data_IF_733139224041
#
_entry.id   IF_733139224041
#
_cell.length_a   1.000
_cell.length_b   1.000
_cell.length_c   1.000
_cell.angle_alpha   90.00
_cell.angle_beta   90.00
_cell.angle_gamma   90.00
#
_symmetry.space_group_name_H-M   'P 1'
#
loop_
_entity.id
_entity.type
_entity.pdbx_description
1 polymer ?
#
# COMPACT_ATOMS: atom_id res chain seq x y z
N UNK A 1 19.61 2.66 37.22
CA UNK A 1 18.15 3.93 37.67
C UNK A 1 18.15 4.37 36.52
N UNK A 2 19.46 4.81 36.11
CA UNK A 2 19.57 5.57 34.78
C UNK A 2 19.62 5.13 33.42
N UNK A 3 20.31 3.64 33.24
CA UNK A 3 20.63 3.19 32.07
C UNK A 3 18.95 2.39 31.76
N UNK A 4 18.08 2.05 32.68
CA UNK A 4 16.61 1.76 32.43
C UNK A 4 15.77 2.67 31.71
N UNK A 5 16.12 3.91 32.12
CA UNK A 5 15.59 5.04 31.58
C UNK A 5 16.00 5.41 30.25
N UNK A 6 17.21 5.26 30.27
CA UNK A 6 17.68 5.57 28.61
C UNK A 6 17.18 4.21 27.71
N UNK A 7 17.42 3.45 28.09
CA UNK A 7 17.12 2.17 26.97
C UNK A 7 15.46 2.48 26.57
N UNK A 8 14.45 2.44 28.01
CA UNK A 8 13.41 2.71 27.36
C UNK A 8 13.14 4.40 26.20
N UNK A 9 14.02 5.35 26.15
CA UNK A 9 13.69 6.27 25.98
C UNK A 9 14.25 6.03 24.58
N UNK A 10 15.25 5.16 24.14
CA UNK A 10 15.91 4.86 22.77
C UNK A 10 15.10 3.66 22.55
N UNK A 11 14.38 3.06 22.84
CA UNK A 11 13.64 1.80 22.54
C UNK A 11 12.27 2.86 21.69
N UNK A 12 11.50 4.11 23.18
CA UNK A 12 10.50 4.69 22.33
C UNK A 12 11.09 5.60 20.68
N UNK A 13 11.99 6.14 20.85
CA UNK A 13 12.88 7.13 19.50
C UNK A 13 12.87 5.82 18.34
N UNK A 14 13.05 4.74 18.49
CA UNK A 14 13.08 3.36 17.44
C UNK A 14 11.64 2.88 16.68
N UNK A 15 11.09 2.95 18.07
CA UNK A 15 9.51 2.49 17.49
C UNK A 15 8.94 4.01 17.18
N UNK A 16 9.39 4.83 17.47
CA UNK A 16 9.05 6.16 16.85
C UNK A 16 9.38 6.36 15.35
N UNK A 17 10.40 6.23 15.21
CA UNK A 17 11.19 6.26 13.83
C UNK A 17 10.49 5.21 13.02
N UNK A 18 10.36 4.20 13.79
CA UNK A 18 9.74 2.48 12.63
C UNK A 18 7.97 2.91 12.52
N UNK A 19 7.49 3.61 13.32
CA UNK A 19 5.93 4.64 12.94
C UNK A 19 6.10 5.43 11.84
N UNK A 20 7.27 6.04 11.81
CA UNK A 20 6.93 7.23 11.03
C UNK A 20 7.35 6.46 9.31
N UNK A 21 8.25 5.59 9.41
CA UNK A 21 8.31 4.74 8.23
C UNK A 21 7.43 4.02 7.33
N UNK A 22 6.30 3.80 8.11
CA UNK A 22 5.41 3.02 7.68
C UNK A 22 4.37 3.05 6.56
N UNK A 23 4.02 4.58 6.15
CA UNK A 23 3.79 5.07 4.95
C UNK A 23 4.90 5.82 4.38
N UNK A 24 5.03 4.95 3.06
CA UNK A 24 6.28 5.45 2.02
C UNK A 24 5.80 6.31 1.16
N UNK A 25 5.86 6.78 0.05
CA UNK A 25 5.47 6.98 -1.65
C UNK A 25 5.25 5.46 -2.13
N UNK A 26 4.29 5.34 -2.88
CA UNK A 26 4.17 4.06 -3.80
C UNK A 26 5.04 4.11 -4.24
N UNK A 27 6.27 2.97 -4.82
CA UNK A 27 7.14 2.36 -5.24
C UNK A 27 8.34 2.36 -4.36
N UNK A 28 7.94 2.50 -3.31
CA UNK A 28 9.47 2.50 -1.86
C UNK A 28 9.55 1.25 -1.14
N UNK A 29 8.56 0.40 -1.45
CA UNK A 29 8.43 -1.51 -0.80
C UNK A 29 8.96 -2.30 -1.65
N UNK A 30 8.56 -1.85 -3.01
CA UNK A 30 8.37 -2.74 -3.79
C UNK A 30 9.72 -4.15 -3.97
N UNK A 31 11.07 -3.32 -3.66
CA UNK A 31 12.26 -3.90 -4.07
C UNK A 31 12.31 -4.40 -2.18
N UNK A 32 12.14 -4.02 -1.34
CA UNK A 32 12.50 -3.94 -0.09
C UNK A 32 12.48 -5.79 0.28
N UNK A 33 13.18 -6.66 1.26
CA UNK A 33 13.31 -7.85 1.51
C UNK A 33 12.24 -8.09 2.33
N UNK A 34 11.47 -7.55 3.33
CA UNK A 34 10.56 -7.57 3.75
C UNK A 34 9.11 -7.87 2.74
N UNK A 35 8.97 -7.14 1.80
CA UNK A 35 8.05 -6.97 0.88
C UNK A 35 8.11 -8.59 -0.31
N UNK A 36 9.24 -9.14 -0.70
CA UNK A 36 9.52 -9.93 -1.30
C UNK A 36 9.36 -11.62 -0.69
N UNK A 37 9.48 -11.18 0.55
CA UNK A 37 9.39 -12.44 1.12
C UNK A 37 7.49 -12.60 1.56
N UNK A 38 7.16 -11.40 2.11
CA UNK A 38 6.19 -11.40 1.97
C UNK A 38 5.34 -12.09 0.79
N UNK A 39 5.49 -11.84 -0.21
CA UNK A 39 5.45 -12.45 -1.49
C UNK A 39 5.66 -13.49 -2.23
N UNK A 40 6.77 -14.17 -1.09
CA UNK A 40 7.04 -15.46 -2.12
C UNK A 40 6.07 -16.76 -1.55
N UNK A 41 5.21 -16.97 -1.25
CA UNK A 41 3.85 -18.09 -1.38
C UNK A 41 2.71 -17.97 -0.68
N UNK A 42 2.07 -18.92 -0.67
CA UNK A 42 0.50 -18.18 -0.04
C UNK A 42 0.91 -18.07 0.92
N UNK A 43 1.18 -19.16 1.86
CA UNK A 43 1.52 -19.09 3.35
C UNK A 43 1.59 -17.93 3.64
N UNK A 44 2.77 -17.00 2.83
CA UNK A 44 3.14 -15.56 3.33
C UNK A 44 2.15 -14.54 3.21
N UNK A 45 1.30 -14.99 1.91
CA UNK A 45 0.34 -14.07 1.78
C UNK A 45 -0.71 -13.78 2.78
N UNK A 46 -1.12 -15.28 3.23
CA UNK A 46 -1.80 -15.48 4.04
C UNK A 46 -1.70 -14.52 5.26
N UNK A 47 -0.35 -15.44 6.08
CA UNK A 47 0.19 -14.27 7.36
C UNK A 47 -0.13 -12.81 6.69
N UNK A 48 0.40 -12.37 5.71
CA UNK A 48 0.21 -10.64 5.66
C UNK A 48 -1.38 -10.57 5.27
N UNK A 49 -1.79 -11.31 5.20
CA UNK A 49 -3.42 -10.55 5.14
C UNK A 49 -3.96 -10.49 6.85
N UNK A 50 -3.75 -11.52 7.42
CA UNK A 50 -4.13 -11.31 8.92
C UNK A 50 -3.40 -10.40 9.99
N UNK A 51 -2.12 -10.37 9.24
CA UNK A 51 -1.67 -8.86 10.00
C UNK A 51 -1.46 -7.74 9.67
N UNK A 52 -3.06 -7.49 8.21
CA UNK A 52 -2.88 -6.45 7.51
C UNK A 52 -2.16 -5.73 7.18
N UNK A 53 -0.57 -6.72 6.97
CA UNK A 53 0.45 -5.70 6.10
C UNK A 53 0.35 -5.02 5.07
N UNK A 54 0.82 -3.82 4.70
CA UNK A 54 0.69 -3.18 3.86
C UNK A 54 2.01 -4.06 2.67
N UNK A 55 1.42 -4.31 1.37
CA UNK A 55 2.16 -5.31 0.54
C UNK A 55 2.03 -3.63 -0.51
N UNK A 56 3.41 -4.48 -1.40
CA UNK A 56 3.55 -3.48 -2.98
C UNK A 56 3.94 -4.19 -3.80
N UNK A 57 2.98 -4.31 -5.27
CA UNK A 57 3.00 -4.97 -6.11
C UNK A 57 3.16 -4.32 -7.67
N UNK A 58 3.46 -4.47 -8.72
CA UNK A 58 3.03 -3.99 -10.06
C UNK A 58 1.57 -4.57 -10.37
N UNK A 59 0.98 -3.28 -10.54
CA UNK A 59 0.12 -3.42 -11.31
C UNK A 59 0.44 -3.27 -12.49
N UNK A 60 -0.38 -4.85 -13.66
CA UNK A 60 -0.26 -4.89 -14.67
C UNK A 60 -1.49 -4.75 -15.75
N UNK A 61 -2.45 -4.66 -15.39
CA UNK A 61 -3.83 -4.93 -15.71
C UNK A 61 -4.96 -3.86 -15.50
N UNK A 62 -5.31 -3.24 -16.17
CA UNK A 62 -6.85 -2.23 -15.64
C UNK A 62 -7.54 -2.80 -16.62
N UNK A 63 -8.45 -3.26 -15.93
CA UNK A 63 -10.22 -4.64 -16.87
C UNK A 63 -10.56 -3.20 -17.31
N UNK A 64 -12.08 -3.58 -17.96
CA UNK A 64 -12.89 -3.16 -18.59
C UNK A 64 -13.57 -2.89 -17.47
N UNK A 65 -13.88 -3.34 -16.48
CA UNK A 65 -14.16 -2.85 -15.21
C UNK A 65 -14.06 -2.02 -14.34
N UNK A 66 -12.74 -1.23 -14.58
CA UNK A 66 -11.41 -0.68 -13.44
C UNK A 66 -11.10 -1.24 -12.69
N UNK A 67 -10.91 -2.54 -12.46
CA UNK A 67 -10.30 -3.43 -11.95
C UNK A 67 -8.74 -3.62 -11.94
N UNK A 68 -8.09 -3.54 -10.89
CA UNK A 68 -6.99 -3.39 -11.06
C UNK A 68 -5.76 -5.16 -10.70
N UNK A 69 -5.13 -5.74 -11.52
CA UNK A 69 -4.88 -6.75 -11.63
C UNK A 69 -3.00 -6.61 -10.77
N UNK A 70 -2.73 -7.12 -10.00
CA UNK A 70 -1.47 -6.95 -9.52
C UNK A 70 -0.78 -8.54 -9.53
N UNK A 71 0.28 -8.44 -10.21
CA UNK A 71 1.35 -9.04 -10.11
C UNK A 71 1.57 -9.94 -8.71
N UNK A 72 1.51 -11.05 -7.62
CA UNK A 72 2.08 -11.29 -6.21
C UNK A 72 2.93 -12.56 -6.63
N UNK A 73 3.41 -12.82 -7.75
CA UNK A 73 4.18 -13.82 -8.19
C UNK A 73 3.76 -15.12 -8.00
N UNK A 74 3.01 -15.85 -6.89
CA UNK A 74 2.36 -17.13 -7.19
C UNK A 74 1.13 -17.04 -7.46
N UNK A 75 0.29 -15.95 -7.36
CA UNK A 75 -0.80 -15.85 -7.72
C UNK A 75 -1.20 -14.87 -8.00
N UNK A 76 -2.27 -13.97 -8.63
CA UNK A 76 -2.25 -12.72 -9.31
C UNK A 76 -3.38 -12.01 -7.95
N UNK A 77 -3.46 -10.76 -7.39
CA UNK A 77 -4.07 -10.06 -6.81
C UNK A 77 -5.08 -9.17 -7.94
N UNK A 78 -6.32 -8.72 -7.70
CA UNK A 78 -7.52 -7.99 -7.75
C UNK A 78 -7.39 -7.43 -6.93
N UNK A 79 -7.75 -5.51 -7.03
CA UNK A 79 -8.23 -4.52 -6.51
C UNK A 79 -9.12 -4.11 -7.23
N UNK A 80 -10.79 -4.28 -6.32
CA UNK A 80 -11.82 -3.99 -7.50
C UNK A 80 -12.13 -2.58 -7.44
N UNK A 81 -12.77 -2.05 -8.60
CA UNK A 81 -12.37 -0.79 -8.68
C UNK A 81 -12.87 0.07 -7.55
N UNK A 82 -13.74 0.22 -6.59
CA UNK A 82 -14.26 0.55 -5.76
C UNK A 82 -12.94 0.59 -4.40
N UNK A 83 -12.13 -0.51 -4.36
CA UNK A 83 -11.03 -0.55 -3.65
C UNK A 83 -9.72 0.22 -4.09
N UNK A 84 -9.98 0.38 -5.43
CA UNK A 84 -8.55 1.57 -6.08
C UNK A 84 -8.31 2.66 -5.50
N UNK A 85 -9.22 3.86 -5.12
CA UNK A 85 -8.55 4.45 -4.37
C UNK A 85 -9.77 5.46 -3.77
N UNK A 86 -9.60 6.34 -2.84
CA UNK A 86 -10.57 7.08 -1.81
C UNK A 86 -11.32 7.73 -3.06
N UNK A 87 -12.89 8.23 -2.86
CA UNK A 87 -13.26 9.07 -3.90
C UNK A 87 -13.34 8.37 -5.44
N UNK A 88 -13.45 6.83 -5.41
CA UNK A 88 -14.10 6.35 -6.64
C UNK A 88 -15.36 6.00 -6.63
N UNK A 89 -15.87 6.03 -5.50
CA UNK A 89 -17.36 5.30 -4.96
C UNK A 89 -18.54 6.89 -5.00
N UNK A 90 -17.39 8.04 -4.70
CA UNK A 90 -18.14 9.00 -5.03
C UNK A 90 -18.06 10.03 -6.31
N UNK A 91 -17.46 9.91 -6.63
CA UNK A 91 -16.51 10.14 -8.32
C UNK A 91 -16.01 11.19 -7.76
N UNK A 92 -15.34 11.92 -6.55
CA UNK A 92 -14.71 12.88 -6.63
C UNK A 92 -12.92 12.29 -7.20
N UNK A 93 -13.01 11.00 -7.33
CA UNK A 93 -11.52 10.53 -7.84
C UNK A 93 -12.09 10.24 -9.03
N UNK A 94 -11.53 10.40 -10.55
CA UNK A 94 -12.08 9.55 -11.50
C UNK A 94 -11.34 7.98 -12.08
N UNK A 95 -11.93 7.69 -12.86
CA UNK A 95 -11.33 5.92 -13.17
C UNK A 95 -10.05 6.31 -14.13
N UNK A 96 -9.28 7.54 -14.61
CA UNK A 96 -7.95 7.41 -14.84
C UNK A 96 -7.32 7.63 -14.26
N UNK A 97 -7.16 7.68 -12.39
CA UNK A 97 -6.55 7.47 -11.85
C UNK A 97 -6.30 5.84 -11.45
N UNK A 98 -6.88 4.93 -11.92
CA UNK A 98 -6.63 3.74 -11.74
C UNK A 98 -6.02 3.69 -12.90
N UNK A 99 -6.48 3.56 -14.11
CA UNK A 99 -5.44 3.31 -15.44
C UNK A 99 -4.37 3.93 -15.62
N UNK A 100 -4.04 4.80 -14.82
CA UNK A 100 -2.86 5.40 -14.67
C UNK A 100 -1.74 4.68 -13.78
N UNK A 101 -2.03 4.02 -12.73
CA UNK A 101 -1.43 3.13 -12.40
C UNK A 101 -0.89 1.65 -12.81
N UNK A 102 -1.28 1.21 -13.93
CA UNK A 102 -1.10 0.61 -15.15
C UNK A 102 0.17 0.07 -15.10
N UNK A 103 1.09 -0.71 -15.13
CA UNK A 103 3.21 -0.82 -15.05
C UNK A 103 3.72 0.07 -14.14
N UNK A 104 2.55 0.53 -13.10
CA UNK A 104 3.21 1.33 -11.40
C UNK A 104 3.35 0.20 -10.32
N UNK A 105 4.44 0.47 -9.41
CA UNK A 105 3.91 -0.03 -8.05
C UNK A 105 2.68 0.16 -7.73
N UNK A 106 1.73 -0.41 -6.83
CA UNK A 106 0.43 -0.09 -6.11
C UNK A 106 0.80 -0.86 -4.61
N UNK A 107 0.60 0.11 -3.70
CA UNK A 107 0.27 -0.04 -2.29
C UNK A 107 -1.15 -0.68 -2.09
N UNK A 108 -1.34 -1.71 -1.09
CA UNK A 108 -2.24 -2.35 -0.85
C UNK A 108 -2.42 -3.55 -0.05
N UNK A 109 -3.68 -3.63 0.69
CA UNK A 109 -3.75 -5.07 1.81
C UNK A 109 -4.52 -5.89 1.03
N UNK A 110 -4.16 -7.20 1.48
CA UNK A 110 -4.94 -8.36 1.38
C UNK A 110 -6.23 -8.06 2.20
N UNK A 111 -7.56 -8.29 1.60
CA UNK A 111 -8.76 -8.23 2.55
C UNK A 111 -9.29 -9.80 2.14
N UNK A 112 -9.06 -10.95 1.38
CA UNK A 112 -9.80 -11.68 1.01
C UNK A 112 -9.08 -12.93 -0.60
N UNK A 113 -9.62 -14.40 0.10
CA UNK A 113 -8.66 -14.82 -0.93
C UNK A 113 -9.97 -15.50 -1.31
N UNK A 114 -10.50 -15.57 -3.30
CA UNK A 114 -11.13 -16.56 -3.66
C UNK A 114 -10.71 -17.01 -4.77
N UNK A 115 -11.17 -17.84 -5.20
CA UNK A 115 -10.82 -19.00 -6.40
C UNK A 115 -12.15 -18.86 -7.77
N UNK A 116 -10.94 -18.13 -8.64
CA UNK A 116 -11.45 -18.00 -10.13
C UNK A 116 -12.60 -18.94 -10.66
N UNK A 117 -13.45 -18.97 -12.05
CA UNK A 117 -14.08 -19.78 -12.16
C UNK A 117 -13.27 -20.97 -12.75
N UNK A 118 -11.72 -20.70 -12.85
CA UNK A 118 -11.60 -22.12 -12.81
C UNK A 118 -10.96 -22.53 -11.68
N UNK A 119 -11.04 -22.49 -10.78
CA UNK A 119 -10.50 -22.73 -9.62
C UNK A 119 -9.21 -22.04 -8.57
N UNK A 120 -8.45 -21.05 -9.76
CA UNK A 120 -7.38 -20.83 -9.25
C UNK A 120 -7.26 -19.76 -7.98
N UNK A 121 -6.61 -19.67 -7.08
CA UNK A 121 -6.73 -18.67 -6.25
C UNK A 121 -6.32 -17.18 -6.30
N UNK A 122 -7.19 -16.56 -5.96
CA UNK A 122 -7.18 -14.97 -6.48
C UNK A 122 -7.22 -14.08 -5.17
N UNK A 123 -6.44 -13.74 -4.79
CA UNK A 123 -6.34 -12.19 -3.72
C UNK A 123 -7.18 -11.08 -3.94
N UNK A 124 -7.83 -10.96 -3.18
CA UNK A 124 -8.44 -9.61 -3.06
C UNK A 124 -7.90 -8.61 -2.28
N UNK A 125 -7.98 -7.67 -2.91
CA UNK A 125 -6.67 -6.46 -2.53
C UNK A 125 -7.56 -5.30 -2.40
N UNK A 126 -7.18 -4.20 -1.73
CA UNK A 126 -7.62 -2.73 -1.18
C UNK A 126 -6.55 -2.08 -1.21
N UNK A 127 -6.59 -1.13 -2.09
CA UNK A 127 -5.71 0.12 -2.25
C UNK A 127 -6.12 1.17 -1.53
N UNK A 128 -7.59 1.77 -1.68
CA UNK A 128 -8.20 2.73 -0.79
C UNK A 128 -8.27 2.47 0.98
N UNK A 129 -8.42 0.89 1.42
CA UNK A 129 -7.98 1.00 2.56
C UNK A 129 -6.62 1.38 3.43
N UNK A 130 -5.53 1.21 2.29
CA UNK A 130 -4.29 2.02 3.06
C UNK A 130 -4.26 3.27 3.06
N UNK A 131 -4.85 3.58 1.92
CA UNK A 131 -5.39 5.80 1.66
C UNK A 131 -5.59 5.80 2.70
N UNK A 132 -6.79 5.27 3.37
CA UNK A 132 -8.01 5.68 4.92
C UNK A 132 -6.99 5.89 5.59
N UNK A 133 -5.99 4.33 5.64
CA UNK A 133 -5.33 4.16 7.45
C UNK A 133 -4.35 5.72 6.67
N UNK A 134 -3.53 5.56 6.41
CA UNK A 134 -2.27 6.42 5.66
C UNK A 134 -3.41 8.23 6.05
N UNK A 135 -4.26 8.65 5.91
CA UNK A 135 -4.81 9.43 5.89
C UNK A 135 -4.99 9.62 7.55
N UNK A 136 -5.95 8.75 8.33
CA UNK A 136 -5.82 8.70 9.60
C UNK A 136 -4.81 8.67 10.47
N UNK A 137 -4.12 8.26 10.11
CA UNK A 137 -2.54 7.69 11.48
C UNK A 137 -1.68 9.01 10.89
N UNK A 138 -1.10 9.24 9.76
CA UNK A 138 -0.21 10.01 9.20
C UNK A 138 -0.58 11.07 8.85
N UNK A 139 -1.29 11.79 7.60
CA UNK A 139 -1.46 13.07 7.14
C UNK A 139 -2.19 13.48 8.19
N UNK A 140 -3.46 13.59 9.19
CA UNK A 140 -4.28 13.92 9.94
C UNK A 140 -3.06 14.58 11.02
N UNK A 141 -2.19 14.19 11.09
CA UNK A 141 -1.58 14.56 12.44
C UNK A 141 -0.20 15.75 11.68
N UNK A 142 0.12 15.55 10.50
CA UNK A 142 0.89 16.06 10.02
C UNK A 142 0.98 18.03 10.69
N UNK A 143 1.85 18.14 11.19
CA UNK A 143 1.86 19.84 11.05
C UNK A 143 2.86 20.85 10.36
N UNK A 144 2.19 22.39 10.17
CA UNK A 144 3.31 22.63 9.53
C UNK A 144 4.25 23.41 9.56
N UNK A 145 5.92 22.57 9.19
CA UNK A 145 7.30 22.55 9.44
C UNK A 145 7.99 21.19 9.51
N UNK A 146 6.65 20.37 9.17
CA UNK A 146 6.91 18.85 9.27
C UNK A 146 7.81 18.44 8.52
N UNK A 147 8.70 17.83 8.26
CA UNK A 147 9.84 17.04 7.25
C UNK A 147 9.27 15.52 6.79
N UNK A 148 8.78 15.70 5.36
CA UNK A 148 8.25 14.08 4.92
C UNK A 148 8.94 13.87 4.06
N UNK A 149 9.02 12.59 3.80
CA UNK A 149 9.59 11.99 2.47
C UNK A 149 8.87 12.58 0.90
N UNK A 150 9.05 12.62 -0.02
CA UNK A 150 8.24 12.73 -1.09
C UNK A 150 8.79 12.53 -2.44
N UNK A 151 7.87 12.07 -3.78
CA UNK A 151 8.79 11.61 -4.74
C UNK A 151 7.86 12.62 -5.77
N UNK A 152 8.63 13.54 -6.59
CA UNK A 152 8.06 14.16 -7.57
C UNK A 152 7.76 13.44 -8.67
N UNK A 153 6.18 13.03 -8.96
CA UNK A 153 5.71 12.18 -9.65
C UNK A 153 5.39 13.49 -11.35
N UNK A 154 5.11 14.35 -11.13
CA UNK A 154 4.66 15.39 -12.19
C UNK A 154 5.16 16.96 -12.06
N UNK A 155 5.88 17.76 -12.76
CA UNK A 155 6.24 19.16 -12.88
C UNK A 155 5.66 20.06 -14.15
N UNK A 156 4.99 20.98 -13.43
CA UNK A 156 4.12 21.78 -14.23
C UNK A 156 4.92 22.81 -14.34
N UNK A 157 5.00 23.85 -15.39
CA UNK A 157 5.33 25.44 -15.74
C UNK A 157 5.38 26.53 -14.59
N UNK A 158 4.55 26.00 -13.56
CA UNK A 158 4.14 26.79 -11.91
C UNK A 158 4.36 25.66 -11.15
N UNK A 159 4.95 24.64 -10.94
CA UNK A 159 5.64 24.07 -9.87
C UNK A 159 5.49 22.38 -9.99
N UNK A 160 5.84 21.85 -8.92
CA UNK A 160 5.70 20.41 -9.16
C UNK A 160 4.06 20.28 -7.70
#
# INVERSE_FOLDING_TARGET
MQLQVLEHIIMKIILEENEMTEYLPEGSLIDTQKNKEALSGIETLKKAQENKTILEAKATVCTAKHDLIVDLGTIRGIIPKNEGAIGIETGETRDIALISRVGKPVCFIITDFEKDKNGRLTAICSRKAVQEECTANYLEKLLPGDIIPAVVTHMENFGC
#
